data_IF_673085803537
#
_entry.id   IF_673085803537
#
_cell.length_a   1.000
_cell.length_b   1.000
_cell.length_c   1.000
_cell.angle_alpha   90.00
_cell.angle_beta   90.00
_cell.angle_gamma   90.00
#
_symmetry.space_group_name_H-M   'P 1'
#
loop_
_entity.id
_entity.type
_entity.pdbx_description
1 polymer ?
#
# COMPACT_ATOMS: atom_id res chain seq x y z
N UNK A 1 9.64 -6.06 6.26
CA UNK A 1 9.99 -4.16 5.90
C UNK A 1 8.70 -3.34 4.85
N UNK A 2 8.68 -2.48 5.34
CA UNK A 2 7.95 -1.11 4.66
C UNK A 2 8.83 -0.61 3.87
N UNK A 3 8.84 0.04 2.49
CA UNK A 3 9.31 1.64 1.74
C UNK A 3 8.10 2.42 1.53
N UNK A 4 8.70 3.42 1.65
CA UNK A 4 7.29 4.52 1.21
C UNK A 4 7.49 4.68 -0.13
N UNK A 5 6.34 4.63 -0.84
CA UNK A 5 6.02 4.30 -2.31
C UNK A 5 5.24 6.14 -2.77
N UNK A 6 4.25 6.63 -2.07
CA UNK A 6 3.95 7.97 -2.20
C UNK A 6 3.49 8.97 -1.13
N UNK A 7 3.73 10.26 -1.33
CA UNK A 7 2.89 10.94 -0.05
C UNK A 7 1.55 11.53 -1.22
N UNK A 8 0.24 11.32 -0.92
CA UNK A 8 -0.81 12.17 -1.63
C UNK A 8 -1.00 13.53 -0.41
N UNK A 9 -1.52 14.38 -1.48
CA UNK A 9 -2.14 15.81 -0.62
C UNK A 9 -1.88 15.99 0.97
N UNK A 10 -3.47 14.96 1.24
CA UNK A 10 -3.69 14.89 2.47
C UNK A 10 -2.81 14.75 3.70
N UNK A 11 -1.59 14.26 3.19
CA UNK A 11 -0.73 13.78 3.94
C UNK A 11 -1.09 12.30 4.24
N UNK A 12 -1.74 11.39 2.84
CA UNK A 12 -1.96 10.02 2.96
C UNK A 12 -0.39 9.23 2.42
N UNK A 13 0.05 8.30 3.34
CA UNK A 13 0.95 7.44 3.04
C UNK A 13 0.63 6.36 2.24
N UNK A 14 1.19 6.03 0.90
CA UNK A 14 1.48 4.79 0.54
C UNK A 14 2.99 4.37 0.50
N UNK A 15 3.35 2.99 1.02
CA UNK A 15 4.09 1.97 1.57
C UNK A 15 3.96 0.82 0.63
N UNK A 16 4.72 -0.30 0.19
CA UNK A 16 4.82 -1.44 -0.01
C UNK A 16 6.06 -2.15 1.26
N UNK A 17 5.21 -3.77 1.17
CA UNK A 17 6.65 -4.21 1.45
C UNK A 17 7.73 -4.82 0.67
N UNK A 18 8.67 -5.54 0.85
CA UNK A 18 9.02 -6.56 0.16
C UNK A 18 8.22 -7.46 -0.18
N UNK A 19 8.88 -8.73 -1.24
CA UNK A 19 8.21 -9.91 -1.65
C UNK A 19 8.44 -10.92 -0.29
N UNK A 20 6.94 -11.30 -0.48
CA UNK A 20 6.62 -12.19 1.19
C UNK A 20 6.67 -13.48 0.63
N UNK A 21 6.97 -14.47 1.48
CA UNK A 21 7.58 -16.09 1.16
C UNK A 21 6.21 -16.82 0.15
N UNK A 22 5.00 -16.02 0.36
CA UNK A 22 3.39 -16.08 -0.41
C UNK A 22 3.93 -15.89 -1.85
N UNK A 23 4.55 -14.90 -2.38
CA UNK A 23 5.36 -14.22 -3.50
C UNK A 23 4.20 -13.04 -3.61
N UNK A 24 3.29 -12.68 -2.33
CA UNK A 24 2.55 -11.46 -2.35
C UNK A 24 3.58 -9.98 -1.51
N UNK A 25 2.80 -9.02 -2.66
CA UNK A 25 3.67 -7.48 -1.96
C UNK A 25 2.11 -7.22 -1.10
N UNK A 26 2.53 -6.29 0.09
CA UNK A 26 0.94 -5.73 1.07
C UNK A 26 1.86 -4.10 0.66
N UNK A 27 0.23 -3.65 0.23
CA UNK A 27 0.49 -2.13 0.16
C UNK A 27 -0.14 -1.65 1.72
N UNK A 28 0.64 -1.01 2.25
CA UNK A 28 0.02 -0.22 3.12
C UNK A 28 -0.84 1.29 2.69
N UNK A 29 -1.47 1.66 3.36
CA UNK A 29 -2.03 3.19 3.00
C UNK A 29 -2.67 3.87 4.66
N UNK A 30 -1.88 4.70 4.67
CA UNK A 30 -2.10 4.98 6.17
C UNK A 30 -2.15 6.83 5.77
N UNK A 31 -3.31 7.60 6.86
CA UNK A 31 -3.75 8.67 6.14
C UNK A 31 -3.26 9.60 7.99
N UNK A 32 -3.17 10.44 8.51
CA UNK A 32 -2.98 11.24 9.88
C UNK A 32 -4.49 11.29 9.74
N UNK A 33 -4.95 11.32 11.27
CA UNK A 33 -6.15 11.98 11.66
C UNK A 33 -6.06 12.53 13.22
N UNK A 34 -7.05 13.17 13.39
CA UNK A 34 -7.15 13.48 15.19
C UNK A 34 -6.65 12.51 16.39
N UNK A 35 -5.54 12.29 16.91
CA UNK A 35 -5.33 11.44 17.86
C UNK A 35 -5.27 9.80 17.08
N UNK A 36 -4.89 9.80 15.80
CA UNK A 36 -4.33 8.41 15.35
C UNK A 36 -4.43 8.47 13.96
N UNK A 37 -4.49 7.30 13.58
CA UNK A 37 -4.31 7.46 11.53
C UNK A 37 -5.43 6.27 11.05
N UNK A 38 -6.17 6.52 10.45
CA UNK A 38 -6.88 5.78 9.24
C UNK A 38 -6.16 4.98 8.41
N UNK A 39 -6.34 3.55 8.42
CA UNK A 39 -5.24 2.77 7.62
C UNK A 39 -6.26 1.56 7.10
N UNK A 40 -5.19 1.53 5.58
CA UNK A 40 -5.89 0.30 5.01
C UNK A 40 -4.87 -0.35 4.94
N UNK A 41 -4.88 -1.96 4.13
CA UNK A 41 -4.02 -2.59 3.61
C UNK A 41 -4.48 -3.48 2.35
N UNK A 42 -4.03 -3.22 1.37
CA UNK A 42 -4.04 -3.91 0.41
C UNK A 42 -2.97 -5.34 -0.21
N UNK A 43 -3.27 -6.31 -0.76
CA UNK A 43 -2.53 -7.69 -0.88
C UNK A 43 -2.24 -7.44 -2.37
N UNK A 44 -0.84 -7.15 -3.42
CA UNK A 44 -1.21 -7.62 -4.76
C UNK A 44 -0.47 -8.92 -4.70
N UNK A 45 -0.71 -9.63 -6.08
CA UNK A 45 -1.50 -9.05 -7.13
C UNK A 45 -3.47 -9.68 -6.54
N UNK A 46 -3.70 -9.88 -5.80
CA UNK A 46 -5.42 -10.11 -5.74
C UNK A 46 -6.06 -9.01 -5.57
N UNK A 47 -5.54 -7.66 -5.12
CA UNK A 47 -6.60 -6.83 -5.16
C UNK A 47 -7.43 -6.54 -3.56
N UNK A 48 -6.62 -7.58 -2.74
CA UNK A 48 -7.58 -8.18 -1.49
C UNK A 48 -7.70 -6.81 -0.88
N UNK A 49 -8.43 -5.83 -0.45
CA UNK A 49 -8.54 -5.06 0.57
C UNK A 49 -8.71 -5.69 2.32
N UNK A 50 -7.80 -5.37 3.06
CA UNK A 50 -8.06 -5.67 4.92
C UNK A 50 -7.77 -4.59 5.56
N UNK A 51 -8.03 -4.52 7.19
CA UNK A 51 -7.78 -3.68 7.88
C UNK A 51 -8.17 -2.55 7.46
N UNK A 52 -9.57 -2.42 6.73
CA UNK A 52 -9.71 -1.05 6.55
C UNK A 52 -10.42 -0.09 7.53
N UNK A 53 -10.02 0.92 8.39
CA UNK A 53 -10.58 1.66 9.02
C UNK A 53 -10.49 3.42 8.95
N UNK A 54 -11.27 4.05 9.15
CA UNK A 54 -11.34 5.51 8.91
C UNK A 54 -11.83 5.77 7.21
N UNK A 55 -11.22 4.95 6.27
CA UNK A 55 -11.84 5.34 4.70
C UNK A 55 -12.98 5.14 4.44
N UNK A 56 -13.53 6.09 3.57
CA UNK A 56 -14.71 5.78 3.16
C UNK A 56 -15.00 5.15 1.90
N UNK A 57 -16.02 4.32 1.64
CA UNK A 57 -16.02 3.42 0.74
C UNK A 57 -15.30 4.23 -0.98
N UNK A 58 -15.82 5.37 -0.83
CA UNK A 58 -15.08 6.45 -2.46
C UNK A 58 -14.00 6.38 -1.98
N UNK A 59 -13.45 6.65 -1.26
CA UNK A 59 -11.52 6.99 -0.78
C UNK A 59 -10.94 5.67 -1.03
N UNK A 60 -11.82 4.52 -0.62
CA UNK A 60 -11.25 3.26 -0.82
C UNK A 60 -11.11 2.96 -2.12
N UNK A 61 -12.04 3.43 -2.97
CA UNK A 61 -12.30 3.12 -4.63
C UNK A 61 -11.21 3.69 -5.39
N UNK A 62 -10.81 4.90 -4.81
CA UNK A 62 -10.14 5.96 -5.59
C UNK A 62 -8.65 5.37 -4.79
N UNK A 63 -8.16 4.91 -3.96
CA UNK A 63 -6.82 4.06 -3.49
C UNK A 63 -6.87 2.92 -4.29
N UNK A 64 -8.04 1.89 -4.43
CA UNK A 64 -8.12 1.11 -5.06
C UNK A 64 -7.81 1.42 -6.90
N UNK A 65 -7.89 2.04 -7.35
CA UNK A 65 -7.51 2.57 -8.90
C UNK A 65 -6.25 3.29 -8.74
N UNK A 66 -5.53 3.75 -7.57
CA UNK A 66 -4.39 4.35 -7.61
C UNK A 66 -3.56 3.22 -7.42
N UNK A 67 -3.43 2.14 -6.66
CA UNK A 67 -3.02 0.76 -6.62
C UNK A 67 -2.81 -0.34 -7.74
N UNK A 68 -4.24 -0.41 -8.72
CA UNK A 68 -3.85 -0.96 -9.81
C UNK A 68 -3.00 0.09 -10.80
N UNK A 69 -2.88 0.99 -10.73
CA UNK A 69 -2.32 2.20 -11.80
C UNK A 69 -0.72 1.56 -11.77
N UNK A 70 -0.45 2.05 -10.52
CA UNK A 70 1.09 1.66 -10.15
C UNK A 70 1.11 0.59 -9.74
N UNK A 71 0.63 -0.76 -9.50
CA UNK A 71 1.33 -2.15 -9.34
C UNK A 71 2.19 -2.78 -10.27
N UNK A 72 2.07 -2.35 -11.55
CA UNK A 72 3.36 -2.65 -11.97
C UNK A 72 5.22 -1.94 -10.97
N UNK A 73 4.72 -0.83 -10.95
CA UNK A 73 6.15 -0.42 -10.31
C UNK A 73 6.52 -0.53 -8.84
N UNK A 74 5.34 -0.98 -8.28
CA UNK A 74 4.87 -1.57 -6.97
C UNK A 74 5.79 -2.82 -7.35
N UNK A 75 5.50 -4.03 -7.58
CA UNK A 75 5.77 -4.91 -7.68
C UNK A 75 7.18 -5.12 -8.32
N UNK A 76 7.89 -3.97 -9.01
CA UNK A 76 9.09 -3.92 -9.44
C UNK A 76 10.03 -3.67 -8.60
N UNK A 77 9.62 -2.55 -7.62
CA UNK A 77 10.49 -1.76 -6.79
C UNK A 77 10.26 -3.05 -5.38
N UNK A 78 9.39 -3.56 -5.13
CA UNK A 78 9.55 -4.82 -4.09
C UNK A 78 10.29 -6.21 -4.67
N UNK A 79 10.33 -5.97 -5.42
CA UNK A 79 11.42 -7.07 -6.33
C UNK A 79 13.06 -6.68 -6.30
N UNK A 80 13.20 -5.65 -5.88
CA UNK A 80 14.54 -4.83 -6.02
C UNK A 80 14.91 -4.93 -4.37
N UNK A 81 13.51 -4.42 -3.74
CA UNK A 81 14.24 -4.27 -2.25
C UNK A 81 14.32 -5.27 -1.69
N UNK A 82 13.72 -6.96 -2.13
CA UNK A 82 13.95 -8.29 -2.00
C UNK A 82 15.26 -9.16 -2.07
N UNK A 83 15.94 -8.42 -3.06
CA UNK A 83 17.01 -8.51 -3.66
C UNK A 83 18.46 -7.57 -2.73
N UNK A 84 18.10 -6.55 -2.58
CA UNK A 84 19.05 -5.80 -1.71
C UNK A 84 19.41 -6.07 -0.05
N UNK A 85 18.67 -6.74 0.64
CA UNK A 85 18.58 -7.40 1.52
C UNK A 85 19.09 -8.94 1.64
N UNK A 86 19.06 -9.41 -0.05
CA UNK A 86 19.84 -11.28 0.45
C UNK A 86 21.40 -11.57 0.18
#
# INVERSE_FOLDING_TARGET
>A
MYFDYAELRDGTVVAFSNILPDNTVKVSVERPVEGGFDSARCILPSYEWTGVEGFTEKELSDLDQFVHDNAPLIMHLAYEESQSYA
#
